data_IF_077673448638
#
_entry.id   IF_077673448638
#
_cell.length_a   1.000
_cell.length_b   1.000
_cell.length_c   1.000
_cell.angle_alpha   90.00
_cell.angle_beta   90.00
_cell.angle_gamma   90.00
#
_symmetry.space_group_name_H-M   'P 1'
#
loop_
_entity.id
_entity.type
_entity.pdbx_description
1 polymer ?
#
# COMPACT_ATOMS: atom_id res chain seq x y z
N UNK A 1 -64.99 23.49 -12.21
CA UNK A 1 -65.44 22.08 -11.67
C UNK A 1 -65.01 20.90 -12.90
N UNK A 2 -63.60 20.73 -13.59
CA UNK A 2 -63.58 19.22 -14.04
C UNK A 2 -61.60 19.06 -13.77
N UNK A 3 -61.77 17.76 -12.84
CA UNK A 3 -60.20 17.50 -12.35
C UNK A 3 -59.69 16.52 -13.15
N UNK A 4 -58.41 17.19 -13.15
CA UNK A 4 -57.00 17.00 -14.00
C UNK A 4 -56.61 14.73 -14.15
N UNK A 5 -56.76 14.19 -14.93
CA UNK A 5 -56.65 12.73 -15.63
C UNK A 5 -55.10 12.62 -15.04
N UNK A 6 -54.72 12.37 -13.81
CA UNK A 6 -53.37 11.67 -13.63
C UNK A 6 -53.41 9.98 -14.16
N UNK A 7 -52.05 10.24 -14.99
CA UNK A 7 -51.60 8.86 -15.63
C UNK A 7 -50.89 7.84 -14.74
N UNK A 8 -51.00 6.96 -14.06
CA UNK A 8 -49.91 6.23 -13.35
C UNK A 8 -48.85 5.70 -14.35
N UNK A 9 -47.82 6.15 -14.17
CA UNK A 9 -46.66 5.65 -14.88
C UNK A 9 -46.56 4.59 -14.03
N UNK A 10 -46.38 3.10 -14.10
CA UNK A 10 -46.55 1.66 -14.37
C UNK A 10 -44.67 1.64 -13.73
N UNK A 11 -44.26 1.59 -12.44
CA UNK A 11 -42.56 1.15 -12.23
C UNK A 11 -42.81 -0.42 -12.48
N UNK A 12 -42.41 -0.97 -13.37
CA UNK A 12 -41.92 -2.41 -13.66
C UNK A 12 -40.63 -2.33 -12.97
N UNK A 13 -40.67 -3.27 -12.15
CA UNK A 13 -39.71 -3.73 -11.05
C UNK A 13 -38.40 -4.42 -12.35
N UNK A 14 -37.37 -4.09 -12.32
CA UNK A 14 -35.96 -4.40 -12.79
C UNK A 14 -35.64 -5.76 -12.51
N UNK A 15 -35.82 -6.66 -13.11
CA UNK A 15 -35.58 -8.50 -12.51
C UNK A 15 -33.96 -8.11 -12.90
N UNK A 16 -33.76 -8.31 -11.55
CA UNK A 16 -31.89 -8.49 -11.15
C UNK A 16 -31.45 -9.79 -11.52
N UNK A 17 -30.88 -9.21 -13.11
CA UNK A 17 -30.26 -10.87 -13.94
C UNK A 17 -29.27 -11.60 -12.68
N UNK A 18 -29.37 -13.07 -13.00
CA UNK A 18 -29.14 -13.42 -11.15
C UNK A 18 -26.74 -13.03 -11.84
N UNK A 19 -26.07 -13.09 -10.64
CA UNK A 19 -24.92 -12.53 -10.68
C UNK A 19 -25.00 -14.17 -11.45
N UNK A 20 -23.65 -14.65 -12.28
CA UNK A 20 -23.05 -15.61 -12.99
C UNK A 20 -22.74 -16.33 -11.48
N UNK A 21 -22.97 -17.19 -11.30
CA UNK A 21 -21.98 -18.72 -10.25
C UNK A 21 -21.01 -18.09 -10.28
N UNK A 22 -20.03 -17.67 -9.72
CA UNK A 22 -18.53 -17.39 -9.71
C UNK A 22 -18.04 -19.19 -8.97
N UNK A 23 -17.96 -19.85 -9.96
CA UNK A 23 -17.38 -21.22 -9.73
C UNK A 23 -15.87 -21.21 -9.28
N UNK A 24 -16.05 -20.83 -7.82
CA UNK A 24 -14.59 -21.04 -7.14
C UNK A 24 -13.90 -22.25 -7.56
N UNK A 25 -13.17 -22.41 -8.68
CA UNK A 25 -12.35 -23.65 -9.36
C UNK A 25 -11.25 -23.99 -7.64
N UNK A 26 -11.95 -24.67 -7.06
CA UNK A 26 -10.96 -24.67 -5.98
C UNK A 26 -9.95 -25.45 -6.88
N UNK A 27 -8.48 -24.88 -7.47
CA UNK A 27 -7.31 -25.93 -7.94
C UNK A 27 -6.91 -26.93 -6.34
N UNK A 28 -7.50 -27.71 -6.34
CA UNK A 28 -6.71 -29.07 -5.32
C UNK A 28 -5.55 -29.58 -6.51
N UNK A 29 -4.24 -28.62 -6.09
CA UNK A 29 -3.26 -29.43 -6.61
C UNK A 29 -2.88 -29.74 -5.56
N UNK A 30 -2.93 -31.37 -6.21
CA UNK A 30 -2.30 -32.93 -5.37
C UNK A 30 -0.84 -32.36 -5.62
N UNK A 31 -0.37 -32.44 -4.35
CA UNK A 31 1.30 -32.34 -3.89
C UNK A 31 1.43 -34.28 -3.92
N UNK A 32 1.77 -34.61 -5.18
CA UNK A 32 2.78 -35.48 -4.92
C UNK A 32 4.19 -35.85 -4.44
N UNK A 33 4.04 -36.19 -3.26
CA UNK A 33 5.14 -36.14 -2.63
C UNK A 33 6.58 -35.99 -3.45
N UNK A 34 7.47 -35.02 -3.08
CA UNK A 34 8.93 -35.25 -2.86
C UNK A 34 9.93 -35.66 -1.39
N UNK A 35 9.68 -37.13 -1.13
CA UNK A 35 10.23 -36.92 0.25
C UNK A 35 12.08 -36.57 0.22
N UNK A 36 12.51 -35.10 0.24
CA UNK A 36 13.40 -34.43 0.81
C UNK A 36 13.66 -34.55 1.68
N UNK A 37 14.68 -35.60 2.51
CA UNK A 37 15.78 -36.03 2.99
C UNK A 37 15.84 -34.10 4.07
N UNK A 38 15.14 -34.06 4.75
CA UNK A 38 16.03 -32.57 5.57
C UNK A 38 17.04 -33.16 6.63
N UNK A 39 18.38 -32.81 6.23
CA UNK A 39 19.33 -32.94 7.07
C UNK A 39 19.13 -32.07 8.15
N UNK A 40 18.98 -31.79 9.20
CA UNK A 40 19.27 -30.96 10.49
C UNK A 40 20.37 -30.34 10.36
N UNK A 41 21.17 -29.09 9.73
CA UNK A 41 22.32 -28.36 9.94
C UNK A 41 21.73 -27.49 11.02
N UNK A 42 21.98 -28.24 12.22
CA UNK A 42 22.76 -27.59 13.66
C UNK A 42 23.89 -26.18 13.71
N UNK A 43 23.18 -25.23 13.25
CA UNK A 43 23.92 -23.99 12.78
C UNK A 43 24.44 -22.99 14.35
N UNK A 44 25.72 -23.57 14.84
CA UNK A 44 25.94 -23.13 16.14
C UNK A 44 26.51 -22.05 15.74
N UNK A 45 25.40 -21.02 16.23
CA UNK A 45 26.15 -19.69 16.13
C UNK A 45 26.74 -19.12 17.49
N UNK A 46 27.96 -19.20 17.04
CA UNK A 46 28.30 -18.23 18.63
C UNK A 46 27.73 -16.77 18.57
N UNK A 47 27.69 -16.46 19.83
CA UNK A 47 27.33 -15.05 20.36
C UNK A 47 28.34 -14.34 20.66
N UNK A 48 29.42 -14.25 19.74
CA UNK A 48 30.06 -12.85 20.75
C UNK A 48 29.55 -11.47 20.73
N UNK A 49 29.89 -11.54 22.00
CA UNK A 49 30.16 -10.34 23.04
C UNK A 49 31.16 -8.98 22.24
N UNK A 50 30.40 -7.99 21.98
CA UNK A 50 31.06 -6.82 21.32
C UNK A 50 30.74 -6.10 22.71
N UNK A 51 31.49 -5.93 23.76
CA UNK A 51 31.54 -5.11 24.81
C UNK A 51 32.14 -3.62 24.55
N UNK A 52 31.45 -2.47 24.45
CA UNK A 52 31.84 -1.49 24.08
C UNK A 52 31.29 -0.48 25.15
N UNK A 53 32.36 -0.25 26.01
CA UNK A 53 32.38 0.94 27.11
C UNK A 53 32.22 2.11 26.26
N UNK A 54 31.35 3.09 26.33
CA UNK A 54 31.19 4.15 25.43
C UNK A 54 30.57 5.42 26.72
N UNK A 55 31.64 6.24 27.51
CA UNK A 55 31.13 7.42 28.19
C UNK A 55 30.09 7.77 28.58
N UNK A 56 29.36 8.22 29.50
CA UNK A 56 28.91 9.09 30.28
C UNK A 56 29.55 10.44 29.90
N UNK A 57 28.94 11.33 29.56
CA UNK A 57 29.32 12.68 29.87
C UNK A 57 28.36 13.16 30.58
N UNK A 58 28.32 13.75 31.43
CA UNK A 58 27.09 14.57 32.08
C UNK A 58 27.20 15.64 31.72
N UNK A 59 26.40 16.30 31.27
CA UNK A 59 25.99 17.62 30.92
C UNK A 59 24.54 18.15 31.34
N UNK A 60 24.81 18.70 32.60
CA UNK A 60 24.22 19.77 33.24
C UNK A 60 23.42 20.77 32.85
N UNK A 61 22.19 20.35 32.58
CA UNK A 61 21.70 21.95 31.71
C UNK A 61 20.71 22.70 33.28
N UNK A 62 20.87 23.91 32.90
CA UNK A 62 20.01 24.67 34.06
C UNK A 62 18.73 24.86 33.97
N UNK A 63 18.03 24.32 35.26
CA UNK A 63 16.48 24.70 34.65
C UNK A 63 16.44 25.96 35.10
N UNK A 64 15.69 26.56 34.08
CA UNK A 64 14.74 27.83 34.06
C UNK A 64 13.51 27.86 34.30
N UNK A 65 12.87 27.97 35.05
CA UNK A 65 11.33 28.40 35.15
C UNK A 65 11.35 29.51 34.64
N UNK A 66 10.11 29.30 33.66
CA UNK A 66 9.27 30.56 32.96
C UNK A 66 8.14 30.34 32.82
N UNK A 67 7.20 30.69 33.52
CA UNK A 67 6.25 30.50 33.98
C UNK A 67 5.23 31.74 32.96
N UNK A 68 4.42 30.86 32.08
CA UNK A 68 4.02 32.03 31.24
C UNK A 68 3.09 31.53 31.34
N UNK A 69 1.34 32.15 32.33
CA UNK A 69 0.10 32.10 32.59
C UNK A 69 -0.40 32.73 31.76
N UNK A 70 -1.61 32.35 30.99
CA UNK A 70 -2.64 32.96 29.72
C UNK A 70 -2.73 33.16 28.49
N UNK A 71 -2.81 31.55 28.20
CA UNK A 71 -3.82 31.83 26.66
C UNK A 71 -5.02 31.04 27.07
N UNK A 72 -6.07 31.96 26.48
CA UNK A 72 -7.61 31.77 26.89
C UNK A 72 -8.13 30.48 25.61
N UNK A 73 -8.27 29.60 26.55
CA UNK A 73 -8.52 28.77 26.06
C UNK A 73 -9.43 28.59 24.56
N UNK A 74 -8.03 28.12 23.81
CA UNK A 74 -8.66 27.42 22.44
C UNK A 74 -9.52 26.20 22.49
N UNK A 75 -10.74 26.13 22.16
CA UNK A 75 -11.11 24.37 22.53
C UNK A 75 -10.32 23.69 21.82
N UNK A 76 -9.87 21.93 22.44
CA UNK A 76 -9.17 21.49 22.22
C UNK A 76 -9.55 21.14 20.48
N UNK A 77 -9.15 21.07 19.42
CA UNK A 77 -9.11 20.73 18.22
C UNK A 77 -10.16 19.50 18.21
N UNK A 78 -11.11 19.73 18.25
CA UNK A 78 -12.35 18.49 18.11
C UNK A 78 -11.80 17.42 17.38
N UNK A 79 -11.46 16.15 18.00
CA UNK A 79 -10.40 15.52 17.20
C UNK A 79 -10.98 14.82 16.02
N UNK A 80 -10.23 14.83 14.94
CA UNK A 80 -10.64 14.94 13.47
C UNK A 80 -12.26 13.48 12.69
N UNK A 81 -12.11 12.57 14.02
CA UNK A 81 -12.64 11.31 13.44
C UNK A 81 -14.25 11.43 15.00
N UNK A 82 -14.53 12.58 15.22
CA UNK A 82 -15.54 12.88 16.23
C UNK A 82 -16.99 12.40 15.24
N UNK A 83 -16.97 12.31 14.05
CA UNK A 83 -17.89 11.85 13.32
C UNK A 83 -18.92 10.55 14.17
N UNK A 84 -19.99 10.39 14.41
CA UNK A 84 -20.67 9.51 14.92
C UNK A 84 -20.24 8.18 14.04
N UNK A 85 -19.99 6.94 14.29
CA UNK A 85 -19.58 5.86 13.80
C UNK A 85 -20.76 5.20 12.79
N UNK A 86 -20.60 6.07 11.60
CA UNK A 86 -21.82 5.77 10.79
C UNK A 86 -21.78 4.79 9.69
N UNK A 87 -22.45 3.73 9.97
CA UNK A 87 -22.49 1.97 9.42
C UNK A 87 -22.45 2.38 7.88
N UNK A 88 -21.26 2.16 7.21
CA UNK A 88 -21.07 2.82 6.15
C UNK A 88 -21.70 2.52 4.82
N UNK A 89 -22.25 3.02 4.54
CA UNK A 89 -23.41 3.26 3.77
C UNK A 89 -23.21 3.69 2.50
N UNK A 90 -21.99 2.66 1.67
CA UNK A 90 -21.33 3.26 0.01
C UNK A 90 -19.92 2.89 0.09
N UNK A 91 -19.44 3.46 -0.37
CA UNK A 91 -18.22 3.44 -0.25
C UNK A 91 -16.81 4.51 0.25
N UNK A 92 -15.87 4.02 0.50
CA UNK A 92 -15.31 4.71 1.32
C UNK A 92 -15.20 6.64 1.27
N UNK A 93 -15.61 7.48 1.63
CA UNK A 93 -15.55 8.50 1.58
C UNK A 93 -13.82 9.23 2.51
N UNK A 94 -13.32 8.67 3.00
CA UNK A 94 -11.67 8.80 3.50
C UNK A 94 -10.95 8.15 2.95
N UNK A 95 -10.44 9.26 2.15
CA UNK A 95 -8.84 9.27 1.11
C UNK A 95 -7.37 9.06 1.58
N UNK A 96 -6.75 7.61 1.09
CA UNK A 96 -5.17 7.96 1.80
C UNK A 96 -4.83 9.22 1.50
N UNK A 97 -3.67 9.38 2.35
CA UNK A 97 -3.10 10.93 2.95
C UNK A 97 -2.26 11.12 1.61
N UNK A 98 -1.16 10.26 1.41
CA UNK A 98 0.05 10.31 0.94
C UNK A 98 0.14 8.68 0.23
N UNK A 99 1.08 8.93 -0.88
CA UNK A 99 1.41 7.29 -1.77
C UNK A 99 2.83 8.15 -2.01
N UNK A 100 3.57 6.82 -1.49
CA UNK A 100 5.30 6.78 -2.16
C UNK A 100 5.78 5.88 -2.42
N UNK A 101 6.61 5.65 -3.44
CA UNK A 101 7.35 4.44 -3.92
C UNK A 101 8.90 4.84 -4.39
N UNK A 102 9.70 3.64 -3.72
CA UNK A 102 11.34 3.73 -4.56
C UNK A 102 11.50 2.77 -4.87
N UNK A 103 11.86 2.55 -5.86
CA UNK A 103 12.13 1.53 -6.88
C UNK A 103 14.25 1.21 -6.34
N UNK A 104 13.88 -0.33 -6.45
CA UNK A 104 14.70 -1.26 -5.85
C UNK A 104 15.61 -2.31 -6.90
N UNK A 105 14.35 -2.51 -7.65
CA UNK A 105 15.22 -3.40 -9.03
C UNK A 105 16.30 -2.29 -9.92
N UNK A 106 17.13 -3.02 -10.75
CA UNK A 106 17.69 -2.13 -11.77
C UNK A 106 17.56 -2.90 -13.10
N UNK A 107 16.51 -3.98 -13.06
CA UNK A 107 15.92 -4.37 -14.59
C UNK A 107 14.92 -3.72 -15.57
N UNK A 108 16.00 -2.87 -16.38
CA UNK A 108 14.63 -1.58 -17.20
C UNK A 108 13.00 -2.77 -17.34
N UNK A 109 12.05 -2.02 -17.16
CA UNK A 109 10.42 -2.47 -16.94
C UNK A 109 10.42 -3.28 -15.99
N UNK A 110 11.07 -3.50 -14.91
CA UNK A 110 10.64 -4.29 -13.56
C UNK A 110 10.82 -3.43 -12.53
N UNK A 111 9.99 -3.68 -11.27
CA UNK A 111 9.87 -3.06 -10.28
C UNK A 111 9.94 -4.00 -9.06
N UNK A 112 10.54 -3.38 -7.97
CA UNK A 112 10.79 -4.09 -6.85
C UNK A 112 11.01 -3.55 -5.45
N UNK A 113 9.99 -2.77 -4.07
CA UNK A 113 10.63 -1.73 -3.65
C UNK A 113 9.40 -2.02 -2.31
N UNK A 114 9.37 -0.69 -1.74
CA UNK A 114 8.69 -0.46 -0.34
C UNK A 114 7.89 0.83 -0.75
N UNK A 115 6.04 -0.08 -1.05
CA UNK A 115 5.39 1.57 -0.92
C UNK A 115 5.15 1.91 0.23
N UNK A 116 5.04 3.49 0.61
CA UNK A 116 4.83 3.25 1.81
C UNK A 116 3.03 4.16 1.42
N UNK A 117 2.55 3.94 2.18
CA UNK A 117 0.89 4.49 1.98
C UNK A 117 0.18 5.16 3.32
N UNK A 118 -0.09 6.46 3.06
CA UNK A 118 -0.14 7.59 4.27
C UNK A 118 -1.83 7.11 5.14
N UNK A 119 -1.45 6.65 6.09
CA UNK A 119 -3.37 6.35 6.46
C UNK A 119 -4.32 7.74 6.44
N UNK A 120 -5.20 7.18 5.42
CA UNK A 120 -6.71 8.24 5.83
C UNK A 120 -6.85 9.11 7.17
N UNK A 121 -7.58 9.70 7.30
CA UNK A 121 -7.69 10.80 8.16
C UNK A 121 -8.32 10.20 9.29
N UNK A 122 -9.76 9.48 9.20
CA UNK A 122 -10.26 8.21 9.67
C UNK A 122 -10.49 7.48 8.78
N UNK A 123 -10.82 6.30 9.53
CA UNK A 123 -10.95 5.24 8.60
C UNK A 123 -11.96 3.88 9.66
N UNK A 124 -13.02 5.04 9.78
CA UNK A 124 -13.78 4.37 10.43
C UNK A 124 -15.15 3.75 9.25
N UNK A 125 -14.80 4.12 7.58
CA UNK A 125 -15.77 3.72 6.66
C UNK A 125 -14.47 3.15 5.65
N UNK A 126 -13.30 2.78 6.71
CA UNK A 126 -12.34 2.02 5.53
C UNK A 126 -12.01 0.42 6.02
N UNK A 127 -12.14 -0.21 5.23
CA UNK A 127 -11.55 -1.88 5.34
C UNK A 127 -10.05 -2.24 5.10
N UNK A 128 -10.21 -1.47 3.64
CA UNK A 128 -8.59 -2.01 3.31
C UNK A 128 -8.35 -0.61 2.71
N UNK A 129 -6.59 -1.43 2.36
CA UNK A 129 -6.31 -0.04 1.38
C UNK A 129 -5.84 -1.01 -0.46
N UNK A 130 -6.14 -0.72 -1.52
CA UNK A 130 -6.14 -1.70 -2.72
C UNK A 130 -5.04 -0.49 -3.57
N UNK A 131 -3.59 -1.52 -3.77
CA UNK A 131 -2.85 -0.82 -4.74
C UNK A 131 -2.74 -1.36 -6.29
N UNK A 132 -3.25 -0.21 -7.39
CA UNK A 132 -3.17 -0.51 -8.78
C UNK A 132 -2.15 0.25 -9.80
N UNK A 133 -2.24 -0.08 -10.39
CA UNK A 133 -1.67 0.35 -11.73
C UNK A 133 -2.39 1.50 -12.06
N UNK A 134 -1.90 2.86 -12.20
CA UNK A 134 -2.60 4.02 -13.10
C UNK A 134 -2.05 4.84 -14.46
N UNK A 135 -2.42 5.31 -14.82
CA UNK A 135 -1.99 5.99 -16.24
C UNK A 135 -2.87 7.74 -15.67
N UNK A 136 -1.97 8.28 -15.56
CA UNK A 136 -2.50 10.03 -15.94
C UNK A 136 -3.71 10.36 -14.38
N UNK A 137 -3.73 9.46 -13.36
CA UNK A 137 -4.44 9.25 -11.98
C UNK A 137 -5.67 8.82 -12.06
N UNK A 138 -5.57 7.61 -13.36
CA UNK A 138 -6.66 6.72 -14.11
C UNK A 138 -6.45 5.74 -13.47
N UNK A 139 -7.12 4.78 -12.79
CA UNK A 139 -7.09 3.44 -12.70
C UNK A 139 -7.13 2.20 -13.76
N UNK A 140 -5.90 1.45 -13.93
CA UNK A 140 -5.74 0.61 -14.92
C UNK A 140 -5.86 -0.92 -14.44
N UNK A 141 -6.49 -2.34 -14.73
CA UNK A 141 -6.81 -3.37 -14.15
C UNK A 141 -7.29 -3.48 -12.99
N UNK A 142 -7.20 -4.54 -12.32
CA UNK A 142 -7.07 -4.97 -11.16
C UNK A 142 -6.18 -4.76 -10.33
N UNK A 143 -6.68 -4.86 -8.82
CA UNK A 143 -5.43 -4.57 -7.64
C UNK A 143 -3.99 -5.29 -7.68
N UNK A 144 -3.51 -4.67 -7.77
CA UNK A 144 -1.90 -5.48 -7.68
C UNK A 144 -1.36 -5.98 -6.35
N UNK A 145 -2.35 -5.07 -5.19
CA UNK A 145 -2.23 -5.82 -4.07
C UNK A 145 -3.44 -4.71 -3.01
N UNK A 146 -4.11 -6.02 -1.84
CA UNK A 146 -4.44 -5.06 -0.54
C UNK A 146 -4.16 -5.45 0.28
N UNK A 147 -4.34 -4.55 1.23
CA UNK A 147 -3.91 -4.61 2.73
C UNK A 147 -5.54 -4.05 3.53
N UNK A 148 -5.19 -4.95 4.52
CA UNK A 148 -6.27 -4.27 5.45
C UNK A 148 -5.54 -2.90 6.56
N UNK A 149 -6.89 -2.24 6.75
CA UNK A 149 -6.82 -0.93 7.84
C UNK A 149 -5.71 -1.26 9.29
N UNK A 150 -4.79 -0.08 9.58
CA UNK A 150 -4.10 -0.89 11.11
C UNK A 150 -4.12 0.35 11.58
N UNK A 151 -4.76 1.23 11.43
CA UNK A 151 -4.93 2.76 12.22
C UNK A 151 -3.48 3.78 11.87
N UNK A 152 -2.71 3.18 11.26
CA UNK A 152 -1.26 3.59 11.24
C UNK A 152 -0.95 3.98 9.54
N UNK A 153 -0.03 4.44 9.36
CA UNK A 153 1.00 4.35 8.07
C UNK A 153 1.27 2.97 7.69
N UNK A 154 1.06 2.52 6.49
CA UNK A 154 1.61 0.81 5.72
C UNK A 154 2.76 0.82 4.99
N UNK A 155 3.50 0.15 5.18
CA UNK A 155 4.38 -0.29 4.08
C UNK A 155 3.70 -1.57 3.49
N UNK A 156 3.99 -1.26 1.93
CA UNK A 156 3.74 -2.66 1.29
C UNK A 156 4.51 -2.81 0.13
N UNK A 157 5.77 -4.25 0.54
CA UNK A 157 6.32 -4.53 -0.06
C UNK A 157 6.22 -5.04 -1.70
N UNK A 158 6.21 -4.44 -2.58
CA UNK A 158 5.68 -4.72 -4.04
C UNK A 158 6.39 -5.52 -4.57
N UNK A 159 6.58 -6.64 -4.76
CA UNK A 159 7.14 -7.94 -5.15
C UNK A 159 5.91 -9.11 -5.46
N UNK A 160 6.11 -10.09 -6.31
CA UNK A 160 5.69 -11.36 -6.46
C UNK A 160 6.50 -12.22 -5.70
N UNK A 161 5.56 -12.85 -4.39
CA UNK A 161 6.37 -14.19 -3.78
C UNK A 161 6.07 -15.38 -4.87
N UNK A 162 7.16 -15.82 -5.47
CA UNK A 162 6.80 -17.34 -5.83
C UNK A 162 7.89 -18.14 -5.37
N UNK A 163 7.61 -19.51 -5.38
CA UNK A 163 9.06 -19.93 -4.28
C UNK A 163 9.93 -20.03 -3.19
N UNK A 164 8.76 -18.90 -2.46
CA UNK A 164 9.79 -18.39 -1.10
C UNK A 164 10.16 -17.78 -1.38
N UNK A 165 10.39 -16.48 -2.75
CA UNK A 165 11.18 -15.83 -3.00
C UNK A 165 10.87 -14.45 -3.49
N UNK A 166 11.33 -13.46 -3.54
CA UNK A 166 10.40 -11.84 -3.37
C UNK A 166 10.70 -11.92 -5.38
N UNK A 167 10.21 -11.80 -6.18
CA UNK A 167 10.41 -11.22 -7.73
C UNK A 167 9.67 -10.14 -8.05
N UNK A 168 10.41 -9.01 -9.08
CA UNK A 168 10.09 -7.78 -8.88
C UNK A 168 8.54 -8.22 -10.13
N UNK A 169 8.22 -7.24 -9.76
CA UNK A 169 6.62 -6.86 -10.81
C UNK A 169 7.14 -6.35 -12.10
N UNK A 170 6.68 -6.81 -13.27
CA UNK A 170 6.55 -6.34 -14.63
C UNK A 170 5.60 -5.38 -14.68
N UNK A 171 6.02 -4.03 -14.99
CA UNK A 171 5.91 -2.79 -15.16
C UNK A 171 4.74 -2.89 -16.79
N UNK A 172 3.04 -3.32 -16.86
CA UNK A 172 2.08 -3.30 -17.60
C UNK A 172 2.82 -1.80 -18.62
N UNK A 173 3.06 -2.09 -19.82
CA UNK A 173 2.29 -1.03 -21.08
C UNK A 173 1.54 -0.02 -20.86
N UNK A 174 1.44 1.09 -20.88
CA UNK A 174 0.88 2.35 -21.02
C UNK A 174 0.42 2.53 -19.11
N UNK A 175 1.19 2.09 -18.14
CA UNK A 175 1.36 2.40 -17.19
C UNK A 175 2.56 3.78 -16.58
N UNK A 176 2.01 3.90 -16.26
CA UNK A 176 3.25 5.32 -15.65
C UNK A 176 2.52 5.89 -14.11
N UNK A 177 2.24 5.23 -13.27
CA UNK A 177 1.83 5.81 -11.93
C UNK A 177 0.94 3.75 -10.98
N UNK A 178 1.67 4.56 -10.00
CA UNK A 178 1.16 3.78 -9.04
C UNK A 178 -0.14 4.42 -7.89
N UNK A 179 -1.54 4.10 -7.91
CA UNK A 179 -2.80 4.45 -6.83
C UNK A 179 -2.84 3.55 -5.97
N UNK A 180 -3.37 4.54 -4.72
CA UNK A 180 -3.63 3.81 -3.89
C UNK A 180 -4.81 4.44 -3.61
N UNK A 181 -6.06 3.53 -3.11
CA UNK A 181 -7.72 3.73 -3.28
C UNK A 181 -7.73 2.81 -1.99
N UNK A 182 -8.77 4.16 -0.95
CA UNK A 182 -9.85 3.01 0.07
C UNK A 182 -10.80 2.14 -0.38
N UNK A 183 -10.81 1.32 0.28
CA UNK A 183 -12.31 0.40 -0.09
C UNK A 183 -12.84 -0.10 1.18
N UNK A 184 -13.79 -0.76 1.12
CA UNK A 184 -14.90 -1.35 2.05
C UNK A 184 -15.87 -2.54 1.52
N UNK A 185 -16.98 -3.03 2.22
CA UNK A 185 -17.64 -4.21 1.54
C UNK A 185 -18.23 -3.45 0.43
N UNK A 186 -18.47 -2.47 0.43
CA UNK A 186 -19.59 -1.65 -0.57
C UNK A 186 -18.64 -1.40 -2.00
N UNK A 187 -17.50 -1.56 -2.10
CA UNK A 187 -16.18 -0.72 -3.05
C UNK A 187 -15.31 -0.25 -2.82
N UNK A 188 -14.80 0.17 -3.81
CA UNK A 188 -13.53 0.99 -3.75
C UNK A 188 -13.74 2.65 -4.09
N UNK A 189 -12.91 3.67 -3.99
CA UNK A 189 -13.15 4.74 -4.10
C UNK A 189 -12.66 5.16 -5.33
N UNK A 190 -13.06 5.79 -6.37
CA UNK A 190 -12.98 5.84 -7.77
C UNK A 190 -11.10 6.62 -7.91
N UNK A 191 -11.31 7.28 -6.63
CA UNK A 191 -10.04 7.62 -7.25
C UNK A 191 -9.12 7.80 -5.47
N UNK A 192 -7.89 8.19 -5.65
CA UNK A 192 -6.94 8.55 -4.94
C UNK A 192 -5.42 8.69 -4.98
N UNK A 193 -4.45 9.43 -3.92
CA UNK A 193 -3.11 9.57 -4.20
C UNK A 193 -2.50 8.74 -5.17
N UNK A 194 -1.80 9.16 -6.04
CA UNK A 194 -0.60 8.42 -7.36
C UNK A 194 0.43 8.90 -7.15
N UNK A 195 1.24 8.07 -7.14
CA UNK A 195 3.12 8.40 -7.28
C UNK A 195 3.55 7.78 -8.78
N UNK A 196 4.41 8.86 -9.28
CA UNK A 196 4.83 8.52 -10.76
C UNK A 196 5.64 7.29 -10.65
N UNK A 197 5.91 6.40 -11.16
CA UNK A 197 6.71 5.23 -11.52
C UNK A 197 8.12 5.70 -12.09
N UNK A 198 9.03 5.68 -11.39
CA UNK A 198 10.62 5.95 -11.99
C UNK A 198 11.51 4.42 -11.96
N UNK A 199 11.52 4.19 -13.03
CA UNK A 199 12.11 2.65 -12.97
C UNK A 199 13.35 2.83 -12.82
N UNK A 200 14.52 2.35 -12.15
CA UNK A 200 15.42 2.85 -11.61
C UNK A 200 16.30 1.41 -13.02
N UNK A 201 16.79 2.06 -13.92
CA UNK A 201 17.52 0.93 -14.79
C UNK A 201 19.05 1.47 -14.41
N UNK A 202 20.25 0.43 -13.86
CA UNK A 202 20.72 0.29 -13.24
C UNK A 202 21.70 0.70 -14.68
N UNK A 203 22.84 1.54 -14.05
CA UNK A 203 23.65 2.00 -15.06
C UNK A 203 24.64 1.07 -15.36
N UNK A 204 25.03 0.75 -16.71
CA UNK A 204 25.79 0.06 -16.94
C UNK A 204 27.74 0.46 -16.81
N UNK A 205 27.37 0.40 -15.26
CA UNK A 205 28.82 0.69 -14.99
C UNK A 205 30.45 -0.12 -15.21
N UNK A 206 29.60 -1.34 -15.25
CA UNK A 206 30.49 -2.75 -15.60
C UNK A 206 31.31 -2.62 -17.00
N UNK A 207 30.41 -2.12 -17.86
CA UNK A 207 30.66 -1.93 -19.27
C UNK A 207 31.49 -0.36 -19.55
N UNK A 208 31.56 0.52 -18.73
CA UNK A 208 32.53 1.63 -18.88
C UNK A 208 33.58 1.11 -18.45
N UNK A 209 33.56 0.95 -16.91
CA UNK A 209 35.14 0.66 -16.54
C UNK A 209 36.31 -0.38 -17.47
N UNK A 210 35.12 -1.56 -17.47
CA UNK A 210 35.50 -2.94 -17.85
C UNK A 210 36.62 -2.58 -18.88
N UNK A 211 36.15 -1.84 -20.14
CA UNK A 211 36.94 -1.02 -21.48
C UNK A 211 37.96 -0.26 -21.10
N UNK A 212 38.25 0.19 -20.27
CA UNK A 212 38.98 1.37 -19.45
C UNK A 212 40.60 0.63 -19.05
N UNK A 213 40.38 -0.82 -18.58
CA UNK A 213 41.48 -1.42 -17.96
C UNK A 213 41.88 -2.40 -18.84
N UNK A 214 41.34 -2.74 -20.12
CA UNK A 214 41.64 -3.52 -20.71
C UNK A 214 42.51 -3.15 -22.61
N UNK A 215 42.36 -1.86 -22.15
CA UNK A 215 43.35 -1.24 -23.08
C UNK A 215 45.20 -1.24 -22.08
N UNK A 216 45.43 -1.59 -22.90
CA UNK A 216 46.65 -2.06 -21.76
C UNK A 216 47.97 -0.82 -21.95
N UNK A 217 48.70 -0.74 -20.60
CA UNK A 217 49.70 -0.32 -21.28
C UNK A 217 50.71 -1.46 -21.50
#
# INVERSE_FOLDING_TARGET
KHVTDTNPSACTPVRGNPMPNFHILLFLTLLAGVDGHFAQRKSNIRSAASVGHGQAVDAKLPMMSASTRGDEGTPPASDPCDDEPTEAVGVPHHRPRFLRFKDQDSRKGMLRGTVHVGRARCEDDVLLYSLYWARNGTRIGPAIRTLGKTGGNVDIELARVSRGHAEALEVPADVNQLMVVSANGHGAMPEGPAVDIIDFVGLPWRSILGNLLRGGL
#
